data_IF_692064713597
#
_entry.id   IF_692064713597
#
_cell.length_a   1.000
_cell.length_b   1.000
_cell.length_c   1.000
_cell.angle_alpha   90.00
_cell.angle_beta   90.00
_cell.angle_gamma   90.00
#
_symmetry.space_group_name_H-M   'P 1'
#
loop_
_entity.id
_entity.type
_entity.pdbx_description
1 polymer ?
#
# COMPACT_ATOMS: atom_id res chain seq x y z
N UNK A 1 -28.70 -0.96 1.14
CA UNK A 1 -27.69 -0.20 0.41
C UNK A 1 -26.46 -0.76 -0.80
N UNK A 2 -25.55 -1.77 -0.36
CA UNK A 2 -24.85 -2.18 -1.00
C UNK A 2 -24.96 -2.05 -2.23
N UNK A 3 -26.22 -3.04 -2.39
CA UNK A 3 -26.83 -3.66 -3.62
C UNK A 3 -27.55 -2.05 -5.12
N UNK A 4 -27.26 -1.28 -4.42
CA UNK A 4 -28.09 0.08 -4.72
C UNK A 4 -27.06 0.86 -5.86
N UNK A 5 -27.70 0.85 -7.06
CA UNK A 5 -26.65 1.45 -7.90
C UNK A 5 -25.71 2.73 -7.49
N UNK A 6 -27.04 3.49 -6.96
CA UNK A 6 -26.07 5.55 -6.81
C UNK A 6 -25.02 4.96 -5.73
N UNK A 7 -25.17 3.97 -4.89
CA UNK A 7 -23.81 3.32 -4.13
C UNK A 7 -22.99 3.44 -5.03
N UNK A 8 -23.13 2.20 -5.72
CA UNK A 8 -21.90 1.34 -6.69
C UNK A 8 -21.33 2.62 -7.78
N UNK A 9 -22.25 3.76 -8.12
CA UNK A 9 -21.45 4.61 -8.72
C UNK A 9 -20.90 5.50 -7.93
N UNK A 10 -21.40 5.57 -6.54
CA UNK A 10 -20.10 6.23 -5.68
C UNK A 10 -19.09 5.35 -5.61
N UNK A 11 -18.65 4.56 -5.26
CA UNK A 11 -18.16 3.61 -5.05
C UNK A 11 -16.55 3.87 -6.37
N UNK A 12 -17.21 3.79 -7.33
CA UNK A 12 -16.31 3.78 -8.29
C UNK A 12 -15.51 5.16 -8.27
N UNK A 13 -16.13 6.13 -7.81
CA UNK A 13 -15.01 7.16 -7.91
C UNK A 13 -14.60 7.39 -6.22
N UNK A 14 -14.18 6.17 -6.17
CA UNK A 14 -13.83 5.95 -4.61
C UNK A 14 -12.12 7.01 -4.31
N UNK A 15 -11.74 7.15 -5.94
CA UNK A 15 -10.24 7.89 -5.65
C UNK A 15 -10.42 9.46 -5.10
N UNK A 16 -11.79 9.79 -5.26
CA UNK A 16 -12.27 11.48 -4.73
C UNK A 16 -12.30 11.89 -3.67
N UNK A 17 -12.53 10.68 -2.68
CA UNK A 17 -12.44 10.74 -1.22
C UNK A 17 -11.79 9.24 -0.51
N UNK A 18 -11.58 9.46 0.97
CA UNK A 18 -10.66 8.16 1.32
C UNK A 18 -11.83 7.40 1.89
N UNK A 19 -11.49 5.99 0.40
CA UNK A 19 -12.15 4.63 1.41
C UNK A 19 -10.88 3.98 1.28
N UNK A 20 -11.41 3.01 2.42
CA UNK A 20 -10.50 1.57 2.88
C UNK A 20 -9.93 0.69 1.55
N UNK A 21 -9.18 0.24 1.29
CA UNK A 21 -8.77 -0.80 -0.01
C UNK A 21 -9.94 -2.18 -0.09
N UNK A 22 -10.00 -2.19 1.09
CA UNK A 22 -11.14 -3.79 1.76
C UNK A 22 -12.73 -3.47 1.63
N UNK A 23 -13.28 -2.06 0.79
CA UNK A 23 -14.23 -2.19 1.95
C UNK A 23 -15.29 -2.85 0.33
N UNK A 24 -15.07 -2.96 -0.86
CA UNK A 24 -15.38 -4.27 -1.75
C UNK A 24 -15.68 -5.46 -1.10
N UNK A 25 -14.60 -5.84 -0.85
CA UNK A 25 -14.37 -7.06 -0.19
C UNK A 25 -15.29 -7.47 0.74
N UNK A 26 -15.53 -6.54 1.79
CA UNK A 26 -16.08 -7.03 3.28
C UNK A 26 -17.70 -6.75 2.62
N UNK A 27 -18.00 -5.74 1.96
CA UNK A 27 -19.73 -5.35 1.90
C UNK A 27 -19.71 -6.29 0.79
N UNK A 28 -19.15 -6.97 -0.67
CA UNK A 28 -19.77 -8.24 -1.28
C UNK A 28 -20.25 -9.06 -0.30
N UNK A 29 -19.45 -9.27 1.00
CA UNK A 29 -19.70 -10.12 1.87
C UNK A 29 -20.16 -10.21 3.34
N UNK A 30 -21.12 -9.08 3.09
CA UNK A 30 -22.04 -8.99 4.17
C UNK A 30 -22.62 -9.99 4.68
N UNK A 31 -23.52 -10.47 3.88
CA UNK A 31 -24.37 -11.71 4.27
C UNK A 31 -23.86 -13.08 5.34
N UNK A 32 -22.20 -13.33 4.81
CA UNK A 32 -21.93 -13.95 5.63
C UNK A 32 -20.88 -13.96 6.92
N UNK A 33 -20.36 -12.20 7.12
CA UNK A 33 -19.82 -12.01 7.94
C UNK A 33 -21.13 -11.65 9.20
N UNK A 34 -22.20 -11.23 8.98
CA UNK A 34 -23.16 -11.00 10.03
C UNK A 34 -23.71 -12.32 10.81
N UNK A 35 -23.27 -13.61 9.99
CA UNK A 35 -23.78 -14.53 10.68
C UNK A 35 -23.22 -14.75 11.79
N UNK A 36 -24.09 -15.11 13.12
CA UNK A 36 -24.00 -15.28 14.53
C UNK A 36 -22.60 -16.33 14.86
N UNK A 37 -22.43 -17.37 13.81
CA UNK A 37 -21.09 -18.28 14.14
C UNK A 37 -20.05 -18.06 12.91
N UNK A 38 -20.05 -16.49 12.45
CA UNK A 38 -18.91 -15.97 11.53
C UNK A 38 -17.44 -16.24 12.45
N UNK A 39 -16.84 -16.50 11.93
CA UNK A 39 -15.08 -17.01 12.03
C UNK A 39 -14.38 -16.47 10.57
N UNK A 40 -13.62 -15.52 10.90
CA UNK A 40 -12.58 -14.55 9.81
C UNK A 40 -11.69 -15.94 9.67
N UNK A 41 -11.52 -15.78 8.01
CA UNK A 41 -10.51 -16.51 7.42
C UNK A 41 -9.33 -15.86 7.26
N UNK A 42 -8.09 -16.43 6.94
CA UNK A 42 -7.01 -16.08 7.26
C UNK A 42 -6.87 -14.97 6.09
N UNK A 43 -7.84 -14.88 4.97
CA UNK A 43 -7.88 -13.96 3.92
C UNK A 43 -8.56 -12.73 4.49
N UNK A 44 -9.63 -13.08 5.43
CA UNK A 44 -10.31 -12.01 5.62
C UNK A 44 -9.09 -10.77 6.86
N UNK A 45 -8.87 -11.80 7.58
CA UNK A 45 -7.87 -10.85 8.52
C UNK A 45 -6.42 -9.98 7.35
N UNK A 46 -5.61 -10.87 6.29
CA UNK A 46 -5.42 -9.97 5.49
C UNK A 46 -5.74 -9.28 4.86
N UNK A 47 -7.47 -9.19 4.60
CA UNK A 47 -7.69 -8.11 4.15
C UNK A 47 -8.22 -6.85 4.96
N UNK A 48 -8.22 -7.61 6.07
CA UNK A 48 -8.69 -6.05 7.22
C UNK A 48 -7.48 -4.90 7.42
N UNK A 49 -8.08 -3.88 7.86
CA UNK A 49 -7.11 -2.71 7.71
C UNK A 49 -6.77 -1.84 9.02
N UNK A 50 -5.82 -2.36 9.65
CA UNK A 50 -5.78 -1.89 11.26
C UNK A 50 -4.25 -0.98 10.65
N UNK A 51 -4.46 0.71 10.88
CA UNK A 51 -3.21 1.29 11.30
C UNK A 51 -1.91 0.62 11.81
N UNK A 52 -0.89 0.70 11.29
CA UNK A 52 -0.16 0.24 12.24
C UNK A 52 0.58 1.67 12.73
N UNK A 53 0.48 1.81 14.22
CA UNK A 53 1.36 2.67 15.05
C UNK A 53 2.30 2.46 15.63
N UNK A 54 3.29 3.23 15.61
CA UNK A 54 4.78 2.01 16.48
C UNK A 54 5.63 1.51 15.57
N UNK A 55 6.38 0.76 16.12
CA UNK A 55 7.07 -0.26 15.73
C UNK A 55 6.93 -1.47 16.41
N UNK A 56 6.41 -2.93 15.64
CA UNK A 56 6.14 -4.00 15.88
C UNK A 56 7.01 -5.15 15.16
N UNK A 57 7.44 -5.73 16.09
CA UNK A 57 8.89 -7.07 16.33
C UNK A 57 7.98 -8.37 16.26
N UNK A 58 8.61 -9.09 14.65
CA UNK A 58 8.28 -10.22 14.66
C UNK A 58 9.81 -11.16 14.70
N UNK A 59 9.68 -12.42 15.48
CA UNK A 59 10.77 -12.93 15.15
C UNK A 59 10.83 -14.60 14.82
N UNK A 60 10.54 -15.13 13.12
CA UNK A 60 10.74 -16.42 12.95
C UNK A 60 12.17 -16.81 11.97
N UNK A 61 11.79 -18.19 12.03
CA UNK A 61 12.85 -18.87 11.21
C UNK A 61 12.21 -19.66 10.59
N UNK A 62 13.17 -19.35 9.26
CA UNK A 62 12.96 -20.24 7.67
C UNK A 62 14.25 -20.50 7.10
N UNK A 63 14.24 -22.28 7.19
CA UNK A 63 15.33 -23.27 6.93
C UNK A 63 16.32 -22.95 7.70
N UNK A 64 16.56 -22.97 9.14
CA UNK A 64 17.46 -22.50 10.18
C UNK A 64 17.85 -21.23 10.18
N UNK A 65 17.60 -20.56 8.93
CA UNK A 65 18.03 -18.94 9.32
C UNK A 65 16.89 -18.09 9.89
N UNK A 66 17.07 -17.34 11.32
CA UNK A 66 16.56 -16.38 11.99
C UNK A 66 16.25 -14.86 10.91
N UNK A 67 14.89 -14.64 11.19
CA UNK A 67 14.62 -13.38 10.78
C UNK A 67 13.90 -12.87 12.15
N UNK A 68 14.55 -11.12 12.03
CA UNK A 68 13.52 -10.42 12.78
C UNK A 68 13.17 -9.37 12.38
N UNK A 69 12.31 -9.19 11.91
CA UNK A 69 11.41 -8.32 10.99
C UNK A 69 10.89 -6.90 11.94
N UNK A 70 11.03 -5.65 12.00
CA UNK A 70 10.28 -4.66 12.62
C UNK A 70 9.28 -4.17 11.22
N UNK A 71 7.96 -4.10 11.39
CA UNK A 71 6.89 -3.61 10.85
C UNK A 71 6.71 -1.75 11.57
N UNK A 72 7.11 -1.06 10.75
CA UNK A 72 7.04 0.33 11.31
C UNK A 72 5.81 1.10 10.46
N UNK A 73 5.00 1.53 11.37
CA UNK A 73 3.88 2.86 10.54
C UNK A 73 4.48 3.91 9.50
N UNK A 74 3.70 3.75 8.15
CA UNK A 74 4.47 4.54 6.88
C UNK A 74 4.08 6.18 6.86
N UNK A 75 2.82 6.58 8.31
CA UNK A 75 2.34 7.86 8.15
C UNK A 75 3.64 8.85 8.52
N UNK A 76 3.30 10.36 8.00
CA UNK A 76 4.14 10.94 8.00
C UNK A 76 4.40 11.25 9.88
N UNK A 77 3.53 11.64 10.47
CA UNK A 77 3.60 11.38 12.30
C UNK A 77 4.59 10.39 12.80
N UNK A 78 4.44 8.59 12.36
CA UNK A 78 5.35 7.76 12.44
C UNK A 78 6.26 8.11 12.19
N UNK A 79 7.27 8.42 10.76
CA UNK A 79 8.33 8.58 10.00
C UNK A 79 9.39 8.66 11.22
N UNK A 80 9.07 9.57 12.31
CA UNK A 80 10.04 10.20 13.37
C UNK A 80 10.51 8.90 14.19
N UNK A 81 9.45 7.72 14.20
CA UNK A 81 10.42 6.34 15.07
C UNK A 81 11.32 5.57 14.64
N UNK A 82 11.48 5.54 13.00
CA UNK A 82 12.14 5.13 11.93
C UNK A 82 13.37 4.62 12.47
N UNK A 83 14.45 6.05 12.85
CA UNK A 83 15.68 6.10 13.42
C UNK A 83 15.82 5.11 14.58
N UNK A 84 14.86 4.39 14.97
CA UNK A 84 15.18 3.62 16.57
C UNK A 84 15.32 2.04 15.90
N UNK A 85 14.92 2.05 14.69
CA UNK A 85 15.02 0.43 14.08
C UNK A 85 16.23 0.31 13.15
N UNK A 86 16.50 1.46 12.38
CA UNK A 86 18.00 2.08 11.88
C UNK A 86 19.01 1.38 12.22
N UNK A 87 18.95 1.23 13.33
CA UNK A 87 20.79 0.47 13.76
C UNK A 87 20.58 -1.44 13.40
N UNK A 88 21.69 -1.57 12.71
CA UNK A 88 22.19 -2.78 12.32
C UNK A 88 21.28 -4.26 11.87
N UNK A 89 20.42 -2.90 10.62
CA UNK A 89 19.35 -3.87 9.72
C UNK A 89 20.15 -4.88 8.79
N UNK A 90 19.92 -5.45 8.14
CA UNK A 90 20.62 -6.26 6.86
C UNK A 90 19.89 -5.49 5.87
N UNK A 91 18.53 -5.37 5.52
CA UNK A 91 18.13 -4.57 4.46
C UNK A 91 17.15 -4.04 4.94
N UNK A 92 15.98 -3.33 3.76
CA UNK A 92 15.12 -2.61 4.27
C UNK A 92 13.87 -3.43 3.17
N UNK A 93 12.86 -3.49 3.04
CA UNK A 93 12.13 -4.00 2.60
C UNK A 93 10.64 -2.30 2.14
N UNK A 94 10.86 -1.66 1.11
CA UNK A 94 10.49 -0.79 1.02
C UNK A 94 9.01 -1.19 0.13
N UNK A 95 7.48 -0.63 0.75
CA UNK A 95 6.77 -1.61 0.38
C UNK A 95 5.68 -0.18 -0.25
N UNK A 96 5.73 -0.09 -1.69
CA UNK A 96 4.59 1.14 -1.94
C UNK A 96 3.49 0.43 -3.23
N UNK A 97 2.19 1.26 -2.71
CA UNK A 97 0.99 0.78 -3.19
C UNK A 97 0.64 1.20 -4.86
N UNK A 98 1.45 0.53 -5.77
CA UNK A 98 1.36 1.23 -7.04
C UNK A 98 -0.14 1.68 -7.75
N UNK A 99 -1.36 0.88 -7.15
CA UNK A 99 -2.67 1.13 -7.49
C UNK A 99 -3.26 2.30 -6.92
N UNK A 100 -2.11 3.19 -6.06
CA UNK A 100 -2.84 4.48 -5.58
C UNK A 100 -2.76 5.86 -6.68
N UNK A 101 -1.90 5.19 -7.75
CA UNK A 101 -1.59 6.70 -8.48
C UNK A 101 -2.50 7.69 -8.59
N UNK A 102 -3.99 7.24 -8.53
CA UNK A 102 -5.06 8.09 -8.91
C UNK A 102 -5.60 8.72 -7.33
N UNK A 103 -4.49 8.60 -6.61
CA UNK A 103 -5.09 9.06 -5.00
C UNK A 103 -4.59 10.25 -4.18
N UNK A 104 -4.87 10.51 -3.08
CA UNK A 104 -4.21 11.51 -2.27
C UNK A 104 -4.51 11.33 -0.81
N UNK A 105 -2.79 11.72 -0.40
CA UNK A 105 -2.98 11.16 0.99
C UNK A 105 -4.10 11.51 1.91
N UNK A 106 -4.11 10.63 3.00
CA UNK A 106 -5.39 10.91 4.05
C UNK A 106 -4.48 12.15 5.18
N UNK A 107 -3.26 12.57 5.13
CA UNK A 107 -2.75 13.47 6.35
C UNK A 107 -2.41 14.75 5.11
N UNK A 108 -2.95 14.77 4.03
CA UNK A 108 -2.41 15.37 3.11
C UNK A 108 -3.25 15.38 1.45
N UNK A 109 -4.78 16.15 1.72
CA UNK A 109 -5.29 15.91 0.16
C UNK A 109 -4.46 17.07 -0.52
N UNK A 110 -3.56 17.02 -0.92
CA UNK A 110 -2.91 18.13 -1.62
C UNK A 110 -1.81 17.52 -2.91
N UNK A 111 -1.28 16.20 -1.95
CA UNK A 111 -0.16 15.09 -1.89
C UNK A 111 -0.90 14.40 -2.39
N UNK A 112 -0.03 13.54 -3.55
CA UNK A 112 -0.13 12.27 -4.63
C UNK A 112 0.41 11.10 -3.51
N UNK A 113 -0.07 10.25 -3.59
CA UNK A 113 0.15 9.14 -3.16
C UNK A 113 1.02 8.19 -3.33
N UNK A 114 1.23 8.10 -4.98
CA UNK A 114 2.47 7.56 -5.76
C UNK A 114 3.90 8.63 -5.73
N UNK A 115 3.09 9.77 -5.87
CA UNK A 115 4.74 10.64 -5.44
C UNK A 115 4.85 10.87 -4.17
N UNK A 116 4.00 10.74 -3.00
CA UNK A 116 4.77 10.80 -1.48
C UNK A 116 6.01 9.02 -1.75
N UNK A 117 5.60 8.25 -1.98
CA UNK A 117 5.88 6.95 -2.25
C UNK A 117 7.08 6.76 -3.09
N UNK A 118 7.04 7.70 -3.85
CA UNK A 118 8.09 8.06 -4.65
C UNK A 118 9.45 9.09 -3.76
N UNK A 119 9.08 10.06 -3.08
CA UNK A 119 9.43 11.48 -2.47
C UNK A 119 10.54 10.28 -1.26
N UNK A 120 9.72 9.27 -0.95
CA UNK A 120 9.86 8.96 0.68
C UNK A 120 11.20 7.55 0.04
N UNK A 121 10.79 6.89 -0.85
CA UNK A 121 11.99 6.15 -1.46
C UNK A 121 13.26 6.76 -1.77
N UNK A 122 12.99 7.77 -2.33
CA UNK A 122 14.39 8.34 -2.68
C UNK A 122 15.18 9.24 -0.98
N UNK A 123 14.36 9.67 -0.54
CA UNK A 123 14.44 9.95 0.88
C UNK A 123 15.47 8.66 1.66
N UNK A 124 15.14 7.43 1.50
CA UNK A 124 15.46 6.94 1.98
C UNK A 124 17.15 6.12 1.14
N UNK A 125 16.84 6.02 0.14
CA UNK A 125 17.89 5.92 -0.71
C UNK A 125 19.18 6.48 -1.09
N UNK A 126 18.85 7.76 -0.75
CA UNK A 126 19.91 8.76 -0.34
C UNK A 126 20.29 9.43 0.98
N UNK A 127 19.69 8.23 1.94
CA UNK A 127 19.98 8.29 3.19
C UNK A 127 21.71 8.11 3.57
N UNK A 128 22.25 9.09 4.15
CA UNK A 128 24.01 9.13 4.62
C UNK A 128 23.75 7.74 5.61
N UNK A 129 22.73 7.53 6.31
CA UNK A 129 23.08 6.25 7.73
C UNK A 129 22.66 4.98 7.24
N UNK A 130 22.03 5.13 5.50
CA UNK A 130 21.70 3.55 4.83
C UNK A 130 22.34 3.37 3.72
N UNK A 131 23.56 3.90 3.63
CA UNK A 131 24.45 3.57 2.07
C UNK A 131 24.80 2.59 1.94
N UNK A 132 25.10 1.28 3.11
CA UNK A 132 25.73 0.27 2.83
C UNK A 132 24.26 -0.35 2.95
N UNK A 133 23.13 -0.21 2.92
CA UNK A 133 21.90 -1.36 3.28
C UNK A 133 21.18 -1.44 1.97
N UNK A 134 20.76 -2.43 1.93
CA UNK A 134 20.62 -3.39 0.65
C UNK A 134 18.82 -2.76 0.52
N UNK A 135 17.88 -2.38 -0.43
CA UNK A 135 16.82 -1.95 -0.73
C UNK A 135 16.25 -2.95 -1.09
N UNK A 136 15.13 -3.78 -0.96
CA UNK A 136 13.98 -5.21 -1.70
C UNK A 136 12.85 -4.05 -1.72
N UNK A 137 12.22 -3.53 -2.97
CA UNK A 137 11.48 -2.57 -3.59
C UNK A 137 10.57 -3.85 -3.42
N UNK A 138 8.96 -3.33 -3.08
CA UNK A 138 7.55 -4.43 -3.17
C UNK A 138 7.00 -3.67 -3.91
N UNK A 139 6.97 -3.40 -5.42
CA UNK A 139 5.82 -2.74 -5.98
C UNK A 139 4.25 -3.65 -5.53
N UNK A 140 3.66 -3.19 -4.61
CA UNK A 140 2.41 -4.16 -4.40
C UNK A 140 1.04 -3.35 -4.40
N UNK A 141 0.37 -4.41 -4.71
CA UNK A 141 -1.41 -4.06 -5.04
C UNK A 141 -1.01 -4.09 -6.76
N UNK A 142 -0.16 -5.28 -7.43
CA UNK A 142 -0.50 -5.23 -8.66
C UNK A 142 -1.86 -5.68 -9.03
N UNK A 143 -2.09 -6.91 -8.26
CA UNK A 143 -3.97 -7.09 -8.48
C UNK A 143 -4.85 -5.81 -8.88
N UNK A 144 -4.81 -4.95 -8.15
CA UNK A 144 -5.78 -3.52 -7.74
C UNK A 144 -5.34 -2.47 -8.72
N UNK A 145 -3.67 -2.54 -9.25
CA UNK A 145 -3.26 -1.47 -10.46
C UNK A 145 -3.65 -2.01 -11.78
N UNK A 146 -3.48 -3.60 -11.78
CA UNK A 146 -4.61 -4.34 -13.35
C UNK A 146 -5.67 -3.76 -13.48
N UNK A 147 -6.64 -4.28 -12.55
CA UNK A 147 -8.38 -3.70 -12.31
C UNK A 147 -8.20 -2.25 -12.91
N UNK A 148 -7.67 -1.35 -12.71
CA UNK A 148 -7.69 0.27 -12.39
C UNK A 148 -7.43 0.31 -14.09
N UNK A 149 -5.80 -0.29 -14.24
CA UNK A 149 -5.65 0.11 -15.63
C UNK A 149 -6.94 -0.37 -16.94
N UNK A 150 -6.99 -1.27 -16.26
CA UNK A 150 -8.22 -2.48 -17.24
C UNK A 150 -9.43 -1.84 -17.54
N UNK A 151 -9.96 -0.89 -16.64
CA UNK A 151 -10.94 -0.40 -16.41
C UNK A 151 -11.60 0.82 -17.30
N UNK A 152 -10.00 1.63 -17.58
CA UNK A 152 -9.99 2.89 -18.21
C UNK A 152 -10.41 4.07 -18.13
N UNK A 153 -11.11 4.18 -16.59
CA UNK A 153 -11.24 5.21 -15.95
C UNK A 153 -10.31 6.21 -15.07
N UNK A 154 -8.99 5.90 -14.98
CA UNK A 154 -8.08 6.98 -14.48
C UNK A 154 -7.13 6.44 -15.11
N UNK A 155 -6.24 7.16 -16.19
CA UNK A 155 -5.20 6.65 -16.73
C UNK A 155 -4.20 7.34 -16.32
N UNK A 156 -3.11 6.30 -16.25
CA UNK A 156 -2.07 6.94 -15.59
C UNK A 156 -1.19 8.32 -15.84
N UNK A 157 -1.73 8.74 -17.00
CA UNK A 157 -1.22 9.59 -17.88
C UNK A 157 -1.75 10.96 -17.36
N UNK A 158 -2.97 10.95 -16.34
CA UNK A 158 -3.65 12.35 -16.35
C UNK A 158 -2.60 12.54 -14.98
N UNK A 159 -2.19 11.97 -13.66
CA UNK A 159 -1.58 11.69 -12.94
C UNK A 159 0.20 11.91 -13.40
N UNK A 160 0.51 11.51 -14.19
CA UNK A 160 1.89 11.20 -14.20
C UNK A 160 2.35 11.58 -15.80
N UNK A 161 2.20 12.49 -16.18
CA UNK A 161 2.00 13.49 -17.94
C UNK A 161 3.45 12.84 -18.37
N UNK A 162 4.43 12.26 -17.88
CA UNK A 162 5.52 11.87 -18.56
C UNK A 162 4.95 9.62 -18.90
N UNK A 163 4.60 9.69 -18.25
CA UNK A 163 3.99 8.25 -19.12
C UNK A 163 3.21 8.10 -20.43
N UNK A 164 2.92 9.49 -20.85
CA UNK A 164 2.36 9.35 -22.21
C UNK A 164 3.61 8.99 -23.01
N UNK A 165 4.95 9.01 -23.12
CA UNK A 165 6.17 8.99 -23.76
C UNK A 165 6.89 7.34 -22.95
N UNK A 166 6.84 7.24 -22.02
CA UNK A 166 6.82 5.65 -21.72
C UNK A 166 7.00 4.95 -22.63
N UNK A 167 8.39 4.27 -22.77
CA UNK A 167 8.29 2.63 -23.66
C UNK A 167 8.38 1.83 -22.98
N UNK A 168 7.83 0.70 -23.07
CA UNK A 168 8.25 -0.67 -22.31
C UNK A 168 9.40 -1.14 -22.62
N UNK A 169 10.21 -1.54 -21.28
CA UNK A 169 11.63 -1.84 -21.95
C UNK A 169 11.51 -3.41 -23.05
N UNK A 170 12.52 -3.64 -23.59
CA UNK A 170 12.30 -4.56 -24.36
C UNK A 170 12.39 -5.87 -23.49
N UNK A 171 11.75 -7.28 -23.82
CA UNK A 171 12.58 -8.45 -23.45
C UNK A 171 13.70 -8.90 -23.52
N UNK A 172 14.81 -8.70 -22.77
CA UNK A 172 16.42 -8.92 -22.51
C UNK A 172 16.35 -10.56 -22.86
#
# INVERSE_FOLDING_TARGET
LWKDRGVQQTYERSNEYQLIDCAKYFLDRVSEIKQPNYTPTEQDILRCRVLTSGIFETRFQVDKVNFHMFDVGGQRDERRKWIQCFNDVTAIIFVTACSSYNMVLREDPTQNRLRESLDLFKSIWNNRWLRTISVILFLNKQDLLAEKIKAGKSKLSDYFGEFNRYQTPGED
#
